data_IF_456258008231
#
_entry.id   IF_456258008231
#
_cell.length_a   1.000
_cell.length_b   1.000
_cell.length_c   1.000
_cell.angle_alpha   90.00
_cell.angle_beta   90.00
_cell.angle_gamma   90.00
#
_symmetry.space_group_name_H-M   'P 1'
#
loop_
_entity.id
_entity.type
_entity.pdbx_description
1 polymer ?
#
# COMPACT_ATOMS: atom_id res chain seq x y z
N UNK A 1 -13.67 -91.89 31.43
CA UNK A 1 -13.60 -91.33 30.35
C UNK A 1 -13.97 -89.21 30.58
N UNK A 2 -13.01 -88.44 31.00
CA UNK A 2 -13.46 -86.62 31.33
C UNK A 2 -12.89 -86.15 29.88
N UNK A 3 -13.83 -85.67 29.20
CA UNK A 3 -13.50 -84.68 28.52
C UNK A 3 -12.60 -83.19 29.01
N UNK A 4 -11.87 -82.41 29.31
CA UNK A 4 -11.20 -81.72 28.92
C UNK A 4 -11.77 -80.88 28.22
N UNK A 5 -12.77 -79.55 28.17
CA UNK A 5 -12.70 -78.07 27.33
C UNK A 5 -11.87 -77.31 27.71
N UNK A 6 -11.12 -77.11 26.66
CA UNK A 6 -10.21 -76.28 26.67
C UNK A 6 -11.06 -74.51 25.99
N UNK A 7 -11.02 -73.74 27.01
CA UNK A 7 -11.12 -72.24 26.71
C UNK A 7 -10.15 -71.28 26.09
N UNK A 8 -10.54 -71.29 25.07
CA UNK A 8 -9.01 -69.55 24.56
C UNK A 8 -10.05 -68.62 24.78
N UNK A 9 -9.25 -67.79 25.70
CA UNK A 9 -9.76 -66.59 25.45
C UNK A 9 -9.03 -65.41 24.60
N UNK A 10 -9.65 -65.54 23.62
CA UNK A 10 -8.61 -64.32 22.79
C UNK A 10 -9.22 -62.71 23.06
N UNK A 11 -7.11 -62.11 23.69
CA UNK A 11 -7.90 -60.72 23.58
C UNK A 11 -7.61 -59.80 22.34
N UNK A 12 -8.95 -59.49 21.78
CA UNK A 12 -8.78 -58.39 20.84
C UNK A 12 -8.27 -57.15 21.27
N UNK A 13 -6.74 -56.96 20.91
CA UNK A 13 -6.22 -55.68 21.16
C UNK A 13 -7.09 -54.66 19.90
N UNK A 14 -7.75 -53.86 20.45
CA UNK A 14 -8.60 -52.92 19.76
C UNK A 14 -7.61 -51.45 19.75
N UNK A 15 -6.49 -51.44 18.77
CA UNK A 15 -5.84 -50.43 18.17
C UNK A 15 -6.34 -49.02 17.70
N UNK A 16 -6.92 -48.32 19.08
CA UNK A 16 -7.58 -47.19 18.51
C UNK A 16 -6.24 -45.80 17.70
N UNK A 17 -6.31 -46.23 16.06
CA UNK A 17 -5.34 -45.11 15.47
C UNK A 17 -6.26 -43.35 15.92
N UNK A 18 -5.53 -43.05 16.44
CA UNK A 18 -6.00 -42.00 16.92
C UNK A 18 -4.94 -40.84 15.80
N UNK A 19 -5.91 -41.03 14.66
CA UNK A 19 -5.31 -39.52 13.44
C UNK A 19 -5.30 -38.39 13.92
N UNK A 20 -4.59 -37.82 14.31
CA UNK A 20 -4.05 -36.45 14.69
C UNK A 20 -5.00 -35.72 13.08
N UNK A 21 -6.13 -35.30 13.54
CA UNK A 21 -5.99 -33.85 12.69
C UNK A 21 -4.98 -32.67 12.60
N UNK A 22 -4.77 -33.07 11.39
CA UNK A 22 -3.93 -31.33 11.55
C UNK A 22 -4.66 -30.73 10.90
N UNK A 23 -4.91 -29.91 12.08
CA UNK A 23 -5.92 -28.52 11.36
C UNK A 23 -5.12 -28.01 10.13
N UNK A 24 -5.99 -28.06 9.05
CA UNK A 24 -5.97 -27.71 7.74
C UNK A 24 -5.66 -26.53 8.48
N UNK A 25 -4.72 -25.48 8.14
CA UNK A 25 -4.69 -24.09 8.42
C UNK A 25 -5.69 -23.19 7.90
N UNK A 26 -5.88 -21.72 8.10
CA UNK A 26 -7.06 -21.08 8.05
C UNK A 26 -6.80 -20.64 6.30
N UNK A 27 -7.68 -20.26 5.56
CA UNK A 27 -7.62 -19.72 4.21
C UNK A 27 -7.79 -18.27 4.10
N UNK A 28 -6.79 -17.67 3.45
CA UNK A 28 -6.86 -16.32 3.65
C UNK A 28 -7.13 -15.62 2.17
N UNK A 29 -8.12 -14.88 1.70
CA UNK A 29 -8.47 -14.35 0.52
C UNK A 29 -7.92 -12.92 0.39
N UNK A 30 -7.45 -12.93 -0.67
CA UNK A 30 -6.84 -11.40 -0.64
C UNK A 30 -7.24 -10.74 -2.44
N UNK A 31 -8.11 -9.62 -2.01
CA UNK A 31 -8.78 -8.98 -3.35
C UNK A 31 -7.77 -8.01 -3.38
N UNK A 32 -7.26 -7.91 -4.88
CA UNK A 32 -6.38 -6.80 -4.92
C UNK A 32 -6.50 -5.85 -6.00
N UNK A 33 -6.64 -4.51 -5.46
CA UNK A 33 -7.09 -3.31 -6.71
C UNK A 33 -6.61 -3.56 -8.06
N UNK A 34 -5.48 -4.11 -8.32
CA UNK A 34 -4.87 -3.88 -9.57
C UNK A 34 -2.92 -4.49 -9.37
N UNK A 35 -2.19 -4.22 -10.44
CA UNK A 35 -1.19 -4.32 -10.57
C UNK A 35 -0.02 -3.66 -11.02
N UNK A 36 -0.75 -2.42 -11.50
CA UNK A 36 0.21 -1.61 -12.15
C UNK A 36 1.26 -0.84 -11.34
N UNK A 37 1.14 -0.52 -10.07
CA UNK A 37 2.06 0.07 -9.06
C UNK A 37 3.15 -0.83 -9.05
N UNK A 38 4.06 -1.17 -9.40
CA UNK A 38 5.49 -1.69 -8.88
C UNK A 38 5.21 -2.34 -7.54
N UNK A 39 4.79 -1.33 -6.68
CA UNK A 39 4.77 -2.11 -5.13
C UNK A 39 4.38 -3.54 -4.59
N UNK A 40 3.09 -3.40 -5.62
CA UNK A 40 2.10 -4.95 -5.24
C UNK A 40 2.25 -6.26 -5.49
N UNK A 41 3.52 -6.05 -6.43
CA UNK A 41 3.81 -7.77 -6.53
C UNK A 41 5.12 -7.96 -5.31
N UNK A 42 5.69 -6.90 -4.79
CA UNK A 42 6.50 -6.91 -3.77
C UNK A 42 5.42 -7.16 -2.33
N UNK A 43 4.61 -6.58 -2.36
CA UNK A 43 3.45 -6.74 -1.35
C UNK A 43 2.59 -7.83 -1.20
N UNK A 44 2.34 -8.71 -2.11
CA UNK A 44 2.11 -10.00 -2.35
C UNK A 44 2.87 -10.81 -2.06
N UNK A 45 3.78 -10.81 -2.82
CA UNK A 45 4.80 -11.81 -2.22
C UNK A 45 5.28 -12.10 -0.58
N UNK A 46 5.59 -10.61 0.13
CA UNK A 46 5.53 -10.92 1.51
C UNK A 46 4.00 -11.02 1.69
N UNK A 47 3.25 -11.04 1.84
CA UNK A 47 1.83 -11.01 2.11
C UNK A 47 1.42 -12.24 2.32
N UNK A 48 2.17 -13.22 1.22
CA UNK A 48 1.70 -14.59 0.99
C UNK A 48 2.56 -15.45 1.06
N UNK A 49 4.12 -15.00 1.89
CA UNK A 49 5.07 -15.77 2.07
C UNK A 49 4.66 -15.64 3.99
N UNK A 50 4.28 -14.68 3.95
CA UNK A 50 3.35 -14.61 5.85
C UNK A 50 2.44 -15.50 6.25
N UNK A 51 1.48 -15.64 5.20
CA UNK A 51 0.45 -16.57 5.50
C UNK A 51 0.91 -18.00 5.37
N UNK A 52 1.71 -18.47 4.22
CA UNK A 52 2.30 -19.92 4.47
C UNK A 52 3.08 -19.91 5.45
N UNK A 53 3.88 -18.90 5.99
CA UNK A 53 4.79 -19.46 7.44
C UNK A 53 3.54 -19.86 8.45
N UNK A 54 2.87 -19.27 8.26
CA UNK A 54 1.74 -19.24 9.43
C UNK A 54 1.00 -20.68 9.56
N UNK A 55 0.87 -21.15 8.34
CA UNK A 55 0.07 -22.47 8.26
C UNK A 55 -0.90 -22.22 7.32
N UNK A 56 -1.14 -21.11 7.26
CA UNK A 56 -2.62 -21.19 6.41
C UNK A 56 -2.29 -20.94 4.76
N UNK A 57 -3.49 -21.04 4.47
CA UNK A 57 -3.34 -21.16 2.88
C UNK A 57 -4.02 -19.79 1.95
N UNK A 58 -2.98 -18.97 1.30
CA UNK A 58 -3.19 -18.10 0.68
C UNK A 58 -3.89 -18.23 -0.47
N UNK A 59 -4.89 -17.68 -1.25
CA UNK A 59 -5.65 -17.33 -2.35
C UNK A 59 -6.01 -15.86 -2.91
N UNK A 60 -5.79 -15.32 -4.01
CA UNK A 60 -6.35 -14.35 -4.15
C UNK A 60 -6.85 -14.25 -5.81
N UNK A 61 -7.58 -12.72 -6.18
CA UNK A 61 -8.00 -12.25 -7.13
C UNK A 61 -7.38 -10.95 -7.36
N UNK A 62 -7.90 -10.73 -8.45
CA UNK A 62 -7.71 -8.99 -9.64
C UNK A 62 -8.20 -8.59 -9.75
N UNK A 63 -8.92 -7.54 -8.93
CA UNK A 63 -10.34 -6.65 -9.69
C UNK A 63 -9.94 -6.04 -10.82
N UNK A 64 -8.40 -5.69 -11.26
CA UNK A 64 -8.35 -5.06 -12.62
C UNK A 64 -8.98 -3.71 -12.67
N UNK A 65 -8.91 -3.00 -11.79
CA UNK A 65 -9.61 -1.75 -11.58
C UNK A 65 -11.22 -1.89 -11.77
N UNK A 66 -11.47 -2.79 -11.68
CA UNK A 66 -12.74 -2.95 -11.73
C UNK A 66 -13.58 -2.64 -10.18
N UNK A 67 -14.20 -1.60 -9.36
CA UNK A 67 -15.30 -2.39 -8.40
C UNK A 67 -16.22 -2.73 -8.82
N UNK A 68 -17.00 -3.50 -9.38
CA UNK A 68 -17.77 -4.46 -9.66
C UNK A 68 -17.16 -5.78 -9.87
N UNK A 69 -16.20 -5.69 -10.43
CA UNK A 69 -15.28 -7.28 -10.24
C UNK A 69 -14.78 -7.51 -9.24
N UNK A 70 -14.31 -6.56 -8.52
CA UNK A 70 -13.98 -6.59 -6.88
C UNK A 70 -15.35 -7.01 -5.98
N UNK A 71 -15.99 -6.80 -5.70
CA UNK A 71 -17.10 -7.69 -5.56
C UNK A 71 -17.30 -8.84 -5.48
N UNK A 72 -17.29 -8.84 -6.76
CA UNK A 72 -17.26 -10.59 -7.68
C UNK A 72 -16.35 -11.64 -6.66
N UNK A 73 -14.99 -10.95 -6.98
CA UNK A 73 -14.03 -11.82 -7.12
C UNK A 73 -14.19 -11.74 -5.06
N UNK A 74 -14.54 -11.09 -4.36
CA UNK A 74 -14.88 -11.07 -2.43
C UNK A 74 -15.73 -12.33 -2.33
N UNK A 75 -17.27 -12.01 -3.35
CA UNK A 75 -17.93 -13.24 -3.35
C UNK A 75 -17.55 -14.34 -3.38
N UNK A 76 -16.49 -14.87 -4.91
CA UNK A 76 -15.35 -16.12 -5.03
C UNK A 76 -14.73 -16.17 -4.11
N UNK A 77 -14.01 -15.30 -3.76
CA UNK A 77 -13.08 -15.86 -2.02
C UNK A 77 -13.93 -16.58 -0.93
N UNK A 78 -14.63 -15.88 -0.57
CA UNK A 78 -15.65 -16.10 0.31
C UNK A 78 -16.17 -17.46 0.19
N UNK A 79 -16.65 -17.95 -1.33
CA UNK A 79 -16.95 -19.52 -1.79
C UNK A 79 -16.12 -20.26 -2.08
N UNK A 80 -14.75 -19.97 -1.74
CA UNK A 80 -13.34 -20.56 -1.96
C UNK A 80 -13.12 -20.95 -0.32
N UNK A 81 -13.78 -20.50 0.81
CA UNK A 81 -13.71 -20.88 1.97
C UNK A 81 -12.73 -19.83 2.88
N UNK A 82 -12.51 -18.73 2.23
CA UNK A 82 -11.59 -17.59 3.49
C UNK A 82 -12.31 -17.41 5.01
N UNK A 83 -11.50 -17.74 5.53
CA UNK A 83 -11.83 -17.09 6.91
C UNK A 83 -11.62 -15.79 7.29
N UNK A 84 -10.86 -15.16 6.64
CA UNK A 84 -10.30 -13.98 6.73
C UNK A 84 -9.69 -13.46 5.17
N UNK A 85 -10.87 -12.08 4.91
CA UNK A 85 -10.49 -10.82 3.79
C UNK A 85 -9.42 -10.14 4.33
N UNK A 86 -8.55 -9.64 3.10
CA UNK A 86 -7.37 -8.57 2.59
C UNK A 86 -7.98 -7.65 1.99
N UNK A 87 -8.39 -6.72 1.44
CA UNK A 87 -9.19 -5.96 0.70
C UNK A 87 -7.98 -4.69 0.37
N UNK A 88 -7.50 -5.07 -0.87
CA UNK A 88 -6.67 -3.55 -1.62
C UNK A 88 -7.58 -2.82 -2.35
N UNK A 89 -8.52 -2.17 -1.95
CA UNK A 89 -10.21 -1.47 -2.54
C UNK A 89 -9.43 -0.88 -3.14
N UNK A 90 -10.58 -0.73 -4.76
CA UNK A 90 -10.35 -0.45 -6.02
C UNK A 90 -10.81 1.44 -5.91
N UNK A 91 -12.15 1.49 -5.24
CA UNK A 91 -12.90 2.16 -4.84
C UNK A 91 -13.91 2.24 -3.38
N UNK A 92 -13.19 3.45 -2.71
CA UNK A 92 -13.39 3.01 -0.85
C UNK A 92 -15.07 3.67 -0.94
N UNK A 93 -16.13 4.45 -1.93
CA UNK A 93 -17.33 4.18 -1.68
C UNK A 93 -18.02 3.15 -2.24
N UNK A 94 -17.74 2.51 -2.95
CA UNK A 94 -17.65 1.53 -3.52
C UNK A 94 -17.52 -0.41 -2.86
N UNK A 95 -16.48 -0.35 -1.96
CA UNK A 95 -16.11 -1.31 -1.18
C UNK A 95 -17.05 -2.19 -0.29
N UNK A 96 -17.99 -0.69 0.23
CA UNK A 96 -18.99 -1.37 1.59
C UNK A 96 -19.44 -2.52 1.19
N UNK A 97 -19.91 -2.83 0.41
CA UNK A 97 -20.72 -3.72 0.01
C UNK A 97 -20.16 -5.56 -0.15
N UNK A 98 -18.79 -5.53 -0.39
CA UNK A 98 -17.70 -6.18 -0.39
C UNK A 98 -18.03 -6.79 1.72
N UNK A 99 -17.67 -5.36 2.01
CA UNK A 99 -17.68 -5.71 3.38
C UNK A 99 -18.99 -6.46 4.46
N UNK A 100 -20.14 -5.89 3.67
CA UNK A 100 -21.45 -6.43 4.12
C UNK A 100 -21.95 -7.87 3.64
N UNK A 101 -21.20 -8.45 2.87
CA UNK A 101 -21.11 -9.70 1.99
C UNK A 101 -20.25 -10.93 2.82
N UNK A 102 -19.04 -9.94 3.54
CA UNK A 102 -18.13 -10.91 4.30
C UNK A 102 -18.47 -10.98 5.92
N UNK A 103 -19.35 -9.51 6.18
CA UNK A 103 -20.26 -9.90 7.40
C UNK A 103 -21.23 -11.16 7.58
N UNK A 104 -21.98 -11.00 5.98
CA UNK A 104 -23.03 -12.16 6.19
C UNK A 104 -22.66 -13.30 7.01
N UNK A 105 -21.43 -13.71 6.30
CA UNK A 105 -20.92 -15.00 6.72
C UNK A 105 -19.73 -15.06 7.56
N UNK A 106 -20.11 -13.82 8.71
CA UNK A 106 -18.91 -13.62 9.80
C UNK A 106 -17.45 -13.39 9.31
N UNK A 107 -17.15 -13.79 8.49
CA UNK A 107 -15.38 -13.23 7.60
C UNK A 107 -14.98 -11.83 8.23
N UNK A 108 -13.94 -11.60 8.76
CA UNK A 108 -13.57 -10.80 9.20
C UNK A 108 -12.74 -9.99 7.85
N UNK A 109 -12.42 -8.38 8.19
CA UNK A 109 -11.65 -8.04 7.04
C UNK A 109 -10.36 -7.01 7.43
N UNK A 110 -9.79 -6.76 6.64
CA UNK A 110 -8.70 -6.61 7.02
C UNK A 110 -8.46 -5.00 5.63
N UNK A 111 -8.84 -4.18 5.46
CA UNK A 111 -8.70 -2.90 4.39
C UNK A 111 -7.19 -2.80 4.36
N UNK A 112 -6.57 -3.05 3.46
CA UNK A 112 -4.84 -3.34 3.24
C UNK A 112 -4.84 -1.80 2.12
N UNK A 113 -3.41 -0.88 2.94
CA UNK A 113 -3.16 0.15 2.58
C UNK A 113 -4.38 1.55 2.21
N UNK A 114 -5.38 1.09 1.47
CA UNK A 114 -6.23 2.05 0.88
C UNK A 114 -7.26 1.81 2.03
N UNK A 115 -7.76 2.90 2.44
CA UNK A 115 -9.14 3.16 3.49
C UNK A 115 -10.51 1.96 2.94
N UNK A 116 -10.83 1.36 3.69
CA UNK A 116 -12.31 1.24 3.82
C UNK A 116 -12.66 1.66 5.20
N UNK A 117 -13.62 2.66 5.03
CA UNK A 117 -14.22 3.68 6.69
C UNK A 117 -15.31 2.66 7.04
N UNK A 118 -14.88 1.44 7.54
CA UNK A 118 -16.17 0.71 8.33
C UNK A 118 -15.70 0.05 10.02
N UNK A 119 -16.27 0.30 11.15
CA UNK A 119 -15.75 -0.42 12.06
C UNK A 119 -15.77 -1.88 12.21
N UNK A 120 -16.30 -2.69 11.26
CA UNK A 120 -16.12 -3.97 10.88
C UNK A 120 -14.69 -4.19 10.14
N UNK A 121 -13.92 -3.43 9.27
CA UNK A 121 -12.77 -3.41 9.05
C UNK A 121 -11.76 -2.84 9.69
N UNK A 122 -10.81 -4.13 10.05
CA UNK A 122 -9.06 -3.61 10.91
C UNK A 122 -8.37 -2.46 9.14
N UNK A 123 -8.11 -1.48 9.85
CA UNK A 123 -6.80 -0.91 8.79
C UNK A 123 -5.80 -0.99 9.05
N UNK A 124 -5.15 -1.51 7.97
CA UNK A 124 -3.36 -1.79 8.16
C UNK A 124 -2.45 -0.38 6.58
N UNK A 125 -2.36 0.56 6.83
CA UNK A 125 -1.26 1.35 6.20
C UNK A 125 0.01 2.14 6.85
N UNK A 126 0.14 2.86 5.51
CA UNK A 126 1.01 3.61 6.15
C UNK A 126 0.79 5.48 7.16
N UNK A 127 1.48 5.92 7.43
CA UNK A 127 1.21 7.57 8.02
C UNK A 127 1.17 8.29 6.63
N UNK A 128 0.13 8.03 5.81
CA UNK A 128 -0.11 8.56 4.61
C UNK A 128 -0.15 10.45 4.75
N UNK A 129 -0.69 10.70 5.95
CA UNK A 129 -0.25 12.39 6.01
C UNK A 129 1.26 12.46 6.25
N UNK A 130 1.74 12.10 6.79
CA UNK A 130 3.96 11.76 7.26
C UNK A 130 4.38 12.05 6.07
N UNK A 131 3.86 10.84 5.07
CA UNK A 131 4.07 11.02 3.51
C UNK A 131 3.96 12.29 3.02
N UNK A 132 2.72 13.09 3.10
CA UNK A 132 2.49 14.10 1.98
C UNK A 132 3.53 15.21 2.72
N UNK A 133 3.70 15.39 4.34
CA UNK A 133 4.25 16.35 4.85
C UNK A 133 5.81 16.06 4.65
N UNK A 134 6.16 14.83 4.24
CA UNK A 134 7.87 14.70 4.14
C UNK A 134 8.00 14.99 2.55
N UNK A 135 7.08 14.70 1.36
CA UNK A 135 6.79 15.10 -0.01
C UNK A 135 7.45 16.63 0.34
N UNK A 136 6.36 17.31 0.72
CA UNK A 136 6.36 18.72 0.83
C UNK A 136 7.57 19.33 1.39
N UNK A 137 8.27 18.90 2.47
CA UNK A 137 9.34 19.14 3.49
C UNK A 137 10.46 19.49 2.56
N UNK A 138 11.17 18.32 2.33
CA UNK A 138 11.66 18.14 1.09
C UNK A 138 12.06 18.60 -0.34
N UNK A 139 10.93 19.19 -1.01
CA UNK A 139 10.76 19.69 -2.23
C UNK A 139 10.97 21.10 -1.70
N UNK A 140 10.39 21.69 -0.86
CA UNK A 140 9.94 23.52 0.11
C UNK A 140 11.93 23.20 0.38
N UNK A 141 12.64 22.66 0.87
CA UNK A 141 13.61 23.32 1.57
C UNK A 141 14.54 23.05 0.53
N UNK A 142 14.92 22.59 -1.05
CA UNK A 142 15.15 22.65 -2.03
C UNK A 142 14.48 24.24 -2.83
N UNK A 143 13.47 24.27 -3.14
CA UNK A 143 12.11 25.31 -3.75
C UNK A 143 11.66 26.22 -2.51
N UNK A 144 11.96 27.03 -1.73
CA UNK A 144 11.12 27.75 -0.74
C UNK A 144 10.05 28.42 -0.97
N UNK A 145 10.24 28.90 -2.38
CA UNK A 145 8.78 29.84 -2.79
C UNK A 145 9.09 29.43 -4.36
N UNK A 146 7.83 30.01 -5.09
CA UNK A 146 7.57 29.93 -6.31
C UNK A 146 6.18 29.49 -6.97
N UNK A 147 5.84 29.01 -8.15
CA UNK A 147 4.93 28.55 -8.82
C UNK A 147 4.77 26.89 -8.77
N UNK A 148 3.76 26.13 -7.76
CA UNK A 148 3.89 24.82 -7.60
C UNK A 148 2.74 24.32 -8.58
N UNK A 149 2.68 22.82 -9.04
CA UNK A 149 2.00 22.20 -9.55
C UNK A 149 1.64 20.87 -8.19
N UNK A 150 0.37 20.21 -8.01
CA UNK A 150 0.51 19.09 -7.30
C UNK A 150 -0.45 18.06 -8.46
N UNK A 151 0.27 17.06 -8.17
CA UNK A 151 -0.33 15.74 -9.03
C UNK A 151 -0.90 14.63 -8.12
N UNK A 152 -2.22 14.90 -7.78
CA UNK A 152 -3.00 13.87 -6.55
C UNK A 152 -3.42 12.77 -7.46
N UNK A 153 -3.22 11.56 -6.69
CA UNK A 153 -3.57 10.65 -6.40
C UNK A 153 -4.97 9.96 -7.05
N UNK A 154 -6.11 8.70 -7.51
CA UNK A 154 -7.06 8.24 -7.89
C UNK A 154 -8.22 8.99 -6.62
N UNK A 155 -9.46 9.68 -7.19
CA UNK A 155 -10.16 10.03 -6.35
C UNK A 155 -11.07 9.47 -5.97
N UNK A 156 -10.73 7.94 -5.70
CA UNK A 156 -11.91 7.12 -5.12
C UNK A 156 -10.73 6.28 -3.95
N UNK A 157 -9.42 6.49 -4.01
CA UNK A 157 -8.56 6.26 -2.74
C UNK A 157 -8.50 7.71 -1.98
N UNK A 158 -8.54 7.18 -1.19
CA UNK A 158 -8.37 8.63 0.60
C UNK A 158 -6.97 9.08 0.81
N UNK A 159 -6.41 8.23 0.38
CA UNK A 159 -4.95 8.09 0.53
C UNK A 159 -4.65 9.49 -0.02
N UNK A 160 -5.17 9.65 -1.12
CA UNK A 160 -4.79 11.25 -2.11
C UNK A 160 -5.34 12.42 -1.40
N UNK A 161 -6.30 12.20 -0.74
CA UNK A 161 -6.41 13.22 0.59
C UNK A 161 -5.89 13.56 1.52
N UNK A 162 -5.49 12.38 1.96
CA UNK A 162 -4.58 12.60 3.18
C UNK A 162 -3.38 13.00 3.13
N UNK A 163 -2.47 12.54 2.09
CA UNK A 163 -1.25 12.91 1.43
C UNK A 163 -0.93 14.59 0.80
N UNK A 164 -2.41 15.28 0.75
CA UNK A 164 -2.87 16.22 0.05
C UNK A 164 -2.81 17.15 0.96
N UNK A 165 -3.64 16.99 2.50
CA UNK A 165 -3.69 17.06 3.77
C UNK A 165 -2.34 17.45 4.57
N UNK A 166 -1.76 16.34 4.52
CA UNK A 166 -0.24 16.20 5.01
C UNK A 166 0.96 17.54 4.34
N UNK A 167 0.36 17.96 2.79
CA UNK A 167 1.60 18.55 1.91
C UNK A 167 1.34 20.02 2.34
N UNK A 168 -0.24 20.48 2.66
CA UNK A 168 -0.78 21.53 2.85
C UNK A 168 -0.62 21.86 4.41
N UNK A 169 -0.29 20.81 5.23
CA UNK A 169 0.36 21.35 6.37
C UNK A 169 1.34 21.87 6.27
N UNK A 170 2.19 21.94 5.52
CA UNK A 170 3.83 21.89 4.84
C UNK A 170 3.75 23.56 4.30
N UNK A 171 2.76 23.41 3.30
CA UNK A 171 2.76 24.62 2.32
C UNK A 171 2.07 25.74 2.75
N UNK A 172 0.91 25.36 3.05
CA UNK A 172 -0.33 25.97 3.00
C UNK A 172 -0.15 28.14 4.09
N UNK A 173 0.84 27.79 4.68
CA UNK A 173 0.93 29.16 5.12
C UNK A 173 1.81 29.76 3.80
N UNK A 174 2.64 29.13 3.57
CA UNK A 174 3.32 30.30 2.29
C UNK A 174 2.71 30.09 1.08
N UNK A 175 1.09 29.85 0.67
CA UNK A 175 0.57 29.85 -0.09
C UNK A 175 -0.40 30.97 -0.08
N UNK A 176 -1.01 30.68 1.69
CA UNK A 176 -1.74 32.25 2.05
C UNK A 176 -0.78 33.69 1.97
N UNK A 177 0.68 33.75 2.43
CA UNK A 177 1.32 34.61 2.51
C UNK A 177 1.57 34.83 0.85
N UNK A 178 1.79 34.27 -0.10
CA UNK A 178 2.12 34.44 -1.51
C UNK A 178 2.80 34.10 -1.98
N UNK A 179 3.81 33.21 -1.37
CA UNK A 179 5.51 33.14 -1.39
C UNK A 179 5.49 31.78 -2.49
N UNK A 180 4.52 30.75 -2.17
CA UNK A 180 4.31 29.93 -3.08
C UNK A 180 2.69 30.26 -3.70
N UNK A 181 2.60 29.83 -5.03
CA UNK A 181 1.57 29.83 -5.59
C UNK A 181 1.02 28.37 -6.22
N UNK A 182 -0.23 28.14 -6.02
CA UNK A 182 -0.15 26.52 -7.10
C UNK A 182 -0.78 26.90 -8.00
N UNK A 183 -0.44 26.66 -9.19
CA UNK A 183 -0.44 27.51 -10.80
C UNK A 183 -1.50 25.99 -11.23
N UNK A 184 -1.34 25.12 -10.69
CA UNK A 184 -2.22 24.12 -11.17
C UNK A 184 -2.33 22.13 -10.22
N UNK A 185 -3.23 22.04 -10.36
CA UNK A 185 -3.94 20.92 -9.06
C UNK A 185 -4.76 20.03 -10.04
N UNK A 186 -4.34 18.58 -10.23
CA UNK A 186 -5.02 17.71 -10.98
C UNK A 186 -5.35 16.11 -9.77
N UNK A 187 -6.64 15.48 -10.50
CA UNK A 187 -6.68 14.41 -10.05
C UNK A 187 -5.90 13.22 -10.76
N UNK A 188 -5.35 12.05 -10.63
CA UNK A 188 -5.20 11.42 -12.17
C UNK A 188 -5.83 9.59 -11.67
N UNK A 189 -6.23 9.52 -12.71
CA UNK A 189 -7.33 8.71 -12.52
C UNK A 189 -6.39 6.99 -12.22
N UNK A 190 -6.56 6.46 -11.22
CA UNK A 190 -6.04 5.14 -11.22
C UNK A 190 -4.67 5.29 -11.03
N UNK A 191 -4.19 6.14 -10.69
CA UNK A 191 -2.87 6.24 -10.08
C UNK A 191 -1.80 6.55 -11.72
N UNK A 192 -2.22 6.43 -12.51
CA UNK A 192 -1.42 5.84 -14.08
C UNK A 192 -0.56 6.98 -14.44
N UNK A 193 0.62 6.64 -14.63
CA UNK A 193 1.63 7.72 -15.15
C UNK A 193 1.26 7.99 -16.06
N UNK A 194 0.81 7.83 -17.02
CA UNK A 194 0.33 8.52 -18.39
C UNK A 194 -0.67 9.39 -17.89
N UNK A 195 -1.27 9.44 -17.23
CA UNK A 195 -2.54 10.41 -16.69
C UNK A 195 -1.82 11.65 -16.39
N UNK A 196 -1.11 11.33 -15.09
CA UNK A 196 -0.15 12.26 -14.47
C UNK A 196 0.47 13.43 -15.74
N UNK A 197 1.03 12.17 -16.43
CA UNK A 197 2.10 13.01 -17.56
C UNK A 197 0.75 14.27 -18.41
N UNK A 198 -0.13 13.93 -19.24
CA UNK A 198 -1.33 14.69 -19.41
C UNK A 198 -1.73 15.91 -18.41
N UNK A 199 -1.66 15.41 -17.19
CA UNK A 199 -2.37 16.17 -16.05
C UNK A 199 -0.83 17.74 -16.35
N UNK A 200 0.29 17.16 -16.08
CA UNK A 200 1.63 17.92 -15.62
C UNK A 200 1.56 18.84 -17.50
N UNK A 201 1.25 18.25 -18.40
CA UNK A 201 1.44 18.79 -20.09
C UNK A 201 0.12 20.02 -19.78
N UNK A 202 -1.04 19.93 -19.40
CA UNK A 202 -2.11 21.07 -19.26
C UNK A 202 -1.57 21.97 -18.13
N UNK A 203 -0.81 21.22 -17.13
CA UNK A 203 -0.47 22.44 -15.85
C UNK A 203 0.28 23.08 -16.90
N UNK A 204 1.65 22.87 -17.34
CA UNK A 204 2.95 23.53 -17.91
C UNK A 204 2.04 24.77 -19.12
N UNK A 205 1.52 24.32 -19.71
CA UNK A 205 0.42 24.74 -20.78
C UNK A 205 -0.56 25.78 -20.38
N UNK A 206 -0.91 26.12 -19.31
CA UNK A 206 -2.03 26.82 -18.62
C UNK A 206 -1.10 27.98 -18.02
N UNK A 207 0.09 27.00 -17.20
CA UNK A 207 1.22 28.24 -16.67
C UNK A 207 2.37 28.97 -17.41
N UNK A 208 2.11 28.84 -19.07
CA UNK A 208 2.90 29.41 -20.03
C UNK A 208 4.81 28.51 -19.48
N UNK A 209 4.50 27.69 -19.16
CA UNK A 209 6.24 26.56 -18.55
C UNK A 209 6.30 27.35 -17.03
N UNK A 210 5.46 28.25 -16.53
CA UNK A 210 6.28 29.22 -15.43
C UNK A 210 5.82 28.06 -14.26
N UNK A 211 6.43 27.23 -14.00
CA UNK A 211 6.28 25.67 -13.12
C UNK A 211 7.91 25.20 -12.40
N UNK A 212 7.79 25.72 -10.87
CA UNK A 212 9.01 25.73 -10.11
C UNK A 212 9.45 24.69 -9.10
N UNK A 213 8.20 23.61 -8.62
CA UNK A 213 8.50 22.56 -8.36
C UNK A 213 6.99 21.97 -8.51
N UNK A 214 7.07 20.59 -8.22
CA UNK A 214 5.87 19.38 -8.19
C UNK A 214 5.84 18.11 -7.06
N UNK A 215 4.33 18.61 -6.47
CA UNK A 215 4.18 17.48 -5.22
C UNK A 215 3.31 16.59 -6.41
N UNK A 216 4.40 15.37 -6.31
CA UNK A 216 2.94 14.13 -7.26
C UNK A 216 3.52 13.08 -5.56
N UNK A 217 2.02 12.70 -6.09
CA UNK A 217 1.65 11.70 -4.91
C UNK A 217 2.11 10.45 -4.82
N UNK A 218 2.65 10.17 -6.08
CA UNK A 218 3.12 9.08 -6.09
C UNK A 218 4.53 8.85 -7.31
N UNK A 219 5.24 7.91 -7.27
CA UNK A 219 6.79 7.59 -7.57
C UNK A 219 6.64 6.79 -9.35
N UNK A 220 4.92 6.69 -9.88
CA UNK A 220 4.94 6.31 -10.96
C UNK A 220 4.15 7.16 -12.01
N UNK A 221 3.49 8.18 -10.73
CA UNK A 221 3.00 9.93 -11.72
C UNK A 221 4.41 10.55 -11.91
N UNK A 222 4.95 10.89 -10.37
CA UNK A 222 6.45 11.69 -10.54
C UNK A 222 7.03 10.90 -11.85
N UNK A 223 6.97 9.98 -12.84
CA UNK A 223 7.91 10.07 -13.85
C UNK A 223 6.91 10.07 -14.83
N UNK A 224 5.67 9.96 -14.75
CA UNK A 224 5.23 10.81 -15.91
C UNK A 224 5.32 12.09 -15.84
N UNK A 225 5.07 12.92 -14.97
CA UNK A 225 5.78 14.50 -14.44
C UNK A 225 6.84 15.07 -15.07
N UNK A 226 7.91 14.09 -14.68
CA UNK A 226 8.93 14.65 -15.26
C UNK A 226 9.26 14.36 -16.63
N UNK A 227 8.63 13.01 -17.43
CA UNK A 227 8.48 13.04 -18.97
C UNK A 227 8.00 14.50 -19.59
N UNK A 228 6.77 15.46 -18.96
CA UNK A 228 6.29 16.51 -19.38
C UNK A 228 7.20 16.96 -19.17
N UNK A 229 7.90 17.86 -18.15
CA UNK A 229 9.19 18.28 -17.48
C UNK A 229 9.99 18.44 -18.87
N UNK A 230 10.69 17.09 -19.02
CA UNK A 230 11.66 16.96 -19.95
C UNK A 230 11.27 17.07 -21.18
N UNK A 231 9.92 16.83 -21.68
CA UNK A 231 10.18 17.77 -23.20
C UNK A 231 10.11 18.66 -23.02
N UNK A 232 9.23 19.94 -22.32
CA UNK A 232 9.88 21.37 -22.59
C UNK A 232 11.11 21.91 -21.62
N UNK A 233 12.27 20.99 -21.61
CA UNK A 233 13.49 21.68 -21.13
C UNK A 233 13.54 21.61 -19.68
N UNK A 234 13.06 21.15 -18.78
CA UNK A 234 12.38 22.21 -17.32
C UNK A 234 13.04 20.44 -17.09
N UNK A 235 13.83 20.74 -15.68
CA UNK A 235 14.48 20.17 -14.41
C UNK A 235 14.26 20.53 -13.18
N UNK A 236 13.19 20.61 -12.50
CA UNK A 236 12.83 20.88 -11.24
C UNK A 236 12.63 20.10 -10.74
N UNK A 237 12.46 20.24 -8.88
CA UNK A 237 12.29 19.46 -7.82
C UNK A 237 10.73 18.79 -8.18
N UNK A 238 11.06 17.82 -8.22
CA UNK A 238 9.96 16.44 -8.37
C UNK A 238 9.89 15.61 -7.03
N UNK A 239 8.97 15.72 -6.30
CA UNK A 239 8.52 14.82 -4.78
C UNK A 239 7.35 13.48 -5.41
N UNK A 240 7.90 12.47 -4.45
CA UNK A 240 7.15 11.44 -4.43
C UNK A 240 7.53 9.93 -3.48
N UNK A 241 6.10 9.13 -3.53
CA UNK A 241 6.49 7.92 -2.83
C UNK A 241 6.37 6.77 -3.47
N UNK A 242 6.64 5.56 -2.84
CA UNK A 242 6.46 4.20 -2.87
C UNK A 242 7.66 3.56 -2.49
N UNK A 243 8.94 4.12 -2.98
CA UNK A 243 10.36 3.42 -3.05
C UNK A 243 10.37 2.72 -4.54
N UNK A 244 9.53 3.00 -5.98
CA UNK A 244 9.62 2.21 -6.68
C UNK A 244 11.40 2.28 -7.44
N UNK A 245 11.68 1.30 -7.78
CA UNK A 245 13.01 1.61 -8.55
C UNK A 245 13.57 2.42 -9.32
N UNK A 246 12.69 2.46 -9.94
CA UNK A 246 12.91 4.14 -11.40
C UNK A 246 13.02 5.31 -10.53
N UNK A 247 12.16 5.58 -9.57
CA UNK A 247 11.80 6.68 -8.73
C UNK A 247 13.23 6.60 -8.03
N UNK A 248 13.91 5.57 -6.94
CA UNK A 248 15.03 5.52 -6.56
C UNK A 248 16.37 5.99 -7.32
N UNK A 249 16.45 5.29 -8.75
CA UNK A 249 17.82 5.67 -9.63
C UNK A 249 17.21 7.56 -10.57
N UNK A 250 15.96 7.72 -10.41
CA UNK A 250 15.49 9.21 -10.65
C UNK A 250 16.24 9.77 -9.60
N UNK A 251 16.23 9.49 -8.36
CA UNK A 251 16.70 10.49 -6.94
C UNK A 251 18.22 10.13 -7.45
N UNK A 252 18.86 9.21 -7.44
CA UNK A 252 20.33 9.19 -7.76
C UNK A 252 20.87 10.04 -9.03
N UNK A 253 19.92 10.07 -9.98
CA UNK A 253 20.55 10.88 -11.22
C UNK A 253 20.02 12.32 -11.01
N UNK A 254 19.36 13.30 -10.10
CA UNK A 254 18.93 14.40 -10.00
C UNK A 254 17.82 14.78 -10.24
N UNK A 255 16.86 14.05 -10.62
CA UNK A 255 15.49 13.98 -11.58
C UNK A 255 14.47 14.02 -10.93
N UNK A 256 14.49 13.43 -10.01
CA UNK A 256 13.21 13.44 -8.35
C UNK A 256 14.14 13.91 -7.45
N UNK A 257 13.44 14.31 -6.71
CA UNK A 257 14.00 14.96 -5.57
C UNK A 257 13.81 14.14 -4.51
N UNK A 258 12.56 13.03 -4.15
CA UNK A 258 12.63 12.62 -2.67
C UNK A 258 11.32 11.26 -3.41
N UNK A 259 12.07 10.44 -3.16
CA UNK A 259 11.00 8.94 -2.93
C UNK A 259 10.68 8.60 -1.12
N UNK A 260 9.30 8.95 -0.79
CA UNK A 260 9.28 8.31 0.45
C UNK A 260 8.84 6.90 0.21
N UNK A 261 10.13 6.14 0.83
CA UNK A 261 9.94 4.83 0.82
C UNK A 261 8.67 4.23 2.05
N UNK A 262 7.58 3.40 1.16
CA UNK A 262 6.82 2.41 2.02
C UNK A 262 7.16 1.03 1.62
N UNK A 263 7.82 0.54 2.61
CA UNK A 263 8.45 -0.98 2.40
C UNK A 263 7.71 -2.44 2.38
N UNK A 264 7.15 -2.16 0.98
CA UNK A 264 6.05 -3.33 1.00
C UNK A 264 6.21 -4.32 1.82
N UNK A 265 7.53 -4.59 1.28
CA UNK A 265 7.37 -6.67 2.38
C UNK A 265 7.22 -5.89 3.94
N UNK A 266 7.02 -4.96 4.17
CA UNK A 266 6.53 -4.72 6.00
C UNK A 266 5.66 -5.09 5.92
N UNK A 267 4.80 -3.93 4.79
CA UNK A 267 3.19 -3.83 5.41
C UNK A 267 2.77 -5.66 4.42
N UNK A 268 3.25 -5.41 3.25
CA UNK A 268 2.48 -7.55 3.41
C UNK A 268 3.11 -8.62 4.29
N UNK A 269 4.21 -8.28 5.05
CA UNK A 269 4.00 -9.47 6.26
C UNK A 269 3.23 -9.41 7.27
N UNK A 270 2.80 -7.67 7.97
CA UNK A 270 1.72 -7.16 8.73
C UNK A 270 0.86 -7.84 8.28
N UNK A 271 0.05 -7.64 6.83
CA UNK A 271 -0.80 -8.09 6.41
C UNK A 271 -1.21 -9.51 6.89
N UNK A 272 -0.17 -10.36 6.28
CA UNK A 272 -0.55 -11.67 6.33
C UNK A 272 -0.47 -12.40 8.11
N UNK A 273 -0.03 -11.88 8.73
CA UNK A 273 0.39 -11.51 10.53
C UNK A 273 -1.16 -11.46 10.21
N UNK A 274 -1.57 -10.15 10.44
CA UNK A 274 -2.56 -10.10 11.10
C UNK A 274 -3.75 -10.63 10.38
N UNK A 275 -4.20 -10.98 9.00
CA UNK A 275 -5.09 -11.97 9.13
C UNK A 275 -4.97 -13.00 9.12
N UNK A 276 -4.23 -13.56 9.97
CA UNK A 276 -4.04 -15.13 10.24
C UNK A 276 -4.26 -15.02 11.66
N UNK A 277 -4.59 -14.22 12.98
CA UNK A 277 -4.75 -13.67 13.57
C UNK A 277 -6.75 -13.15 14.00
N UNK A 278 -6.84 -12.69 12.54
CA UNK A 278 -7.99 -12.46 12.88
C UNK A 278 -8.99 -13.61 12.02
N UNK A 279 -8.63 -14.85 11.56
CA UNK A 279 -8.91 -15.82 11.06
C UNK A 279 -9.50 -16.75 12.20
N UNK A 280 -7.84 -16.59 13.22
CA UNK A 280 -8.34 -17.23 14.60
C UNK A 280 -9.16 -17.16 15.57
N UNK A 281 -10.08 -15.95 15.02
CA UNK A 281 -10.78 -15.20 15.41
C UNK A 281 -10.37 -14.72 17.16
N UNK A 282 -9.49 -13.92 16.63
CA UNK A 282 -9.10 -12.92 17.94
C UNK A 282 -10.11 -11.80 16.72
N UNK A 283 -10.38 -10.68 18.47
CA UNK A 283 -10.85 -9.62 18.06
C UNK A 283 -9.28 -8.23 17.19
N UNK A 284 -10.06 -7.77 16.93
CA UNK A 284 -9.31 -6.27 16.04
C UNK A 284 -8.66 -5.38 17.44
N UNK A 285 -9.40 -5.56 18.39
CA UNK A 285 -8.85 -4.92 19.66
C UNK A 285 -7.10 -5.69 20.60
N UNK A 286 -7.45 -6.64 19.81
CA UNK A 286 -6.26 -7.86 20.50
C UNK A 286 -5.10 -7.84 19.39
N UNK A 287 -5.14 -7.21 18.24
CA UNK A 287 -3.73 -6.97 17.49
C UNK A 287 -2.77 -6.26 17.66
N UNK A 288 -1.62 -6.32 17.73
CA UNK A 288 -0.38 -6.04 18.79
C UNK A 288 -0.06 -4.94 17.91
N UNK A 289 -0.57 -3.94 18.94
CA UNK A 289 0.11 -2.21 18.18
C UNK A 289 -1.08 -1.69 17.75
N UNK A 290 -2.55 -2.31 17.78
CA UNK A 290 -3.48 -1.90 16.92
C UNK A 290 -4.27 -0.45 17.96
N UNK A 291 -4.48 0.81 17.13
CA UNK A 291 -4.58 2.24 17.59
C UNK A 291 -6.22 2.51 17.41
N UNK A 292 -7.02 2.63 18.21
CA UNK A 292 -8.05 3.94 18.01
C UNK A 292 -7.98 4.51 16.73
N UNK A 293 -8.63 5.01 15.91
CA UNK A 293 -8.59 5.73 14.97
C UNK A 293 -10.22 6.01 14.06
N UNK A 294 -9.95 7.82 13.53
CA UNK A 294 -11.67 7.92 13.07
C UNK A 294 -11.50 9.67 11.73
N UNK A 295 -9.79 9.26 11.12
CA UNK A 295 -9.63 10.17 10.65
C UNK A 295 -9.86 10.33 8.97
N UNK A 296 -10.76 9.37 8.81
CA UNK A 296 -11.73 9.34 7.64
C UNK A 296 -12.65 10.33 7.26
N UNK A 297 -13.26 10.33 6.11
CA UNK A 297 -14.10 11.79 6.10
C UNK A 297 -15.74 11.14 6.64
N UNK A 298 -15.66 10.22 7.01
CA UNK A 298 -17.21 9.60 7.64
C UNK A 298 -16.92 9.89 9.22
N UNK A 299 -15.72 9.89 9.43
CA UNK A 299 -15.27 9.71 11.37
C UNK A 299 -15.54 8.48 11.74
N UNK A 300 -15.55 7.32 11.45
CA UNK A 300 -15.83 6.63 11.70
C UNK A 300 -14.74 5.30 12.48
N UNK A 301 -14.84 5.43 13.98
CA UNK A 301 -13.83 4.75 14.42
C UNK A 301 -13.82 3.43 14.03
N UNK A 302 -12.39 3.43 13.71
CA UNK A 302 -11.87 1.58 13.31
C UNK A 302 -10.48 1.40 14.76
N UNK A 303 -10.07 0.27 14.15
CA UNK A 303 -8.90 -0.27 14.92
C UNK A 303 -7.91 -0.14 13.50
N UNK A 304 -6.74 0.60 13.55
CA UNK A 304 -5.66 0.96 12.97
C UNK A 304 -4.31 0.56 13.01
N UNK A 305 -3.40 0.24 12.29
CA UNK A 305 -2.30 0.25 12.28
C UNK A 305 -1.36 1.11 10.83
N UNK A 306 -0.39 1.65 11.81
CA UNK A 306 0.27 2.88 10.75
C UNK A 306 1.75 2.52 10.54
N UNK A 307 2.28 2.11 9.52
CA UNK A 307 4.03 2.21 9.40
C UNK A 307 4.18 3.18 9.08
N UNK A 308 5.58 3.70 9.71
CA UNK A 308 6.30 4.88 9.52
C UNK A 308 6.53 4.57 7.94
N UNK A 309 7.26 5.79 7.44
CA UNK A 309 7.26 6.03 6.17
C UNK A 309 8.80 6.45 6.28
N UNK A 310 9.68 6.29 5.18
CA UNK A 310 11.40 6.91 5.25
C UNK A 310 11.75 7.70 3.71
N UNK A 311 11.75 8.77 3.84
CA UNK A 311 11.94 9.43 3.07
C UNK A 311 13.25 9.13 2.23
N UNK A 312 13.47 9.11 1.23
CA UNK A 312 15.02 8.81 0.19
C UNK A 312 14.95 9.88 -0.48
N UNK A 313 16.38 10.25 -0.42
CA UNK A 313 17.40 11.07 -1.04
C UNK A 313 18.22 11.20 -1.71
N UNK A 314 19.11 11.89 -2.61
CA UNK A 314 20.29 11.87 -2.55
C UNK A 314 21.18 11.28 -1.90
N UNK A 315 20.90 11.92 -0.49
CA UNK A 315 21.93 12.07 0.82
C UNK A 315 22.19 10.74 1.85
N UNK A 316 20.78 9.36 1.32
CA UNK A 316 20.70 8.51 2.10
C UNK A 316 19.95 7.22 0.84
N UNK A 317 20.73 7.51 -0.22
CA UNK A 317 20.06 6.02 -1.47
C UNK A 317 20.61 4.75 -0.34
N UNK A 318 21.67 4.51 0.26
CA UNK A 318 22.33 3.46 1.24
C UNK A 318 21.32 2.63 1.41
N UNK A 319 19.82 3.68 1.98
CA UNK A 319 18.95 3.24 3.39
C UNK A 319 18.41 2.00 2.28
N UNK A 320 18.12 2.05 1.38
CA UNK A 320 17.05 1.11 0.60
C UNK A 320 18.17 -0.06 0.15
N UNK A 321 19.60 0.13 -0.21
CA UNK A 321 20.56 -0.55 -0.56
C UNK A 321 20.76 -1.77 0.15
N UNK A 322 21.08 -1.13 1.75
CA UNK A 322 21.66 -2.21 3.13
C UNK A 322 20.20 -2.83 3.12
N UNK A 323 18.62 -2.38 2.96
CA UNK A 323 18.01 -2.83 3.63
C UNK A 323 17.35 -4.08 2.21
N UNK A 324 18.11 -4.18 1.15
CA UNK A 324 18.08 -5.11 -0.12
C UNK A 324 16.48 -5.01 -1.07
N UNK A 325 16.34 -3.83 -0.77
CA UNK A 325 15.32 -3.30 -1.45
C UNK A 325 15.08 -3.06 -3.29
N UNK A 326 16.37 -2.24 -3.26
CA UNK A 326 17.22 -2.44 -4.71
C UNK A 326 18.61 -2.26 -4.83
N UNK A 327 19.11 -3.44 -5.70
CA UNK A 327 20.88 -3.50 -5.92
C UNK A 327 21.01 -2.53 -6.36
N UNK A 328 22.72 -2.34 -5.97
CA UNK A 328 23.40 -1.20 -5.67
C UNK A 328 23.55 -0.29 -7.53
N UNK A 329 24.21 -1.18 -7.84
CA UNK A 329 24.12 -1.77 -9.25
C UNK A 329 22.74 -1.06 -10.74
N UNK A 330 22.00 -1.50 -9.91
CA UNK A 330 20.33 -0.27 -10.65
C UNK A 330 20.18 0.88 -10.32
N UNK A 331 20.62 1.16 -9.00
CA UNK A 331 19.87 2.38 -8.13
C UNK A 331 21.24 3.41 -8.81
N UNK A 332 22.37 3.14 -8.89
CA UNK A 332 23.48 3.78 -8.79
C UNK A 332 24.04 4.15 -10.63
N UNK A 333 22.78 3.31 -11.32
CA UNK A 333 22.92 3.95 -13.09
C UNK A 333 22.70 5.18 -13.57
N UNK A 334 24.11 5.69 -13.57
CA UNK A 334 23.89 6.88 -14.57
C UNK A 334 23.52 7.92 -13.21
N UNK A 335 23.87 7.69 -11.81
CA UNK A 335 24.31 8.41 -10.57
C UNK A 335 24.68 9.67 -11.00
N UNK A 336 24.27 10.94 -10.26
CA UNK A 336 25.27 11.80 -9.93
C UNK A 336 26.39 11.73 -9.00
N UNK A 337 27.02 12.48 -9.19
CA UNK A 337 28.68 12.28 -7.90
C UNK A 337 27.98 13.39 -6.96
N UNK A 338 28.51 12.40 -5.52
CA UNK A 338 28.29 12.64 -4.38
C UNK A 338 26.91 12.34 -3.29
N UNK A 339 26.05 11.41 -4.72
CA UNK A 339 25.31 10.36 -4.28
C UNK A 339 25.36 9.37 -3.15
N UNK A 340 25.14 9.68 -2.05
CA UNK A 340 25.22 8.27 -0.87
C UNK A 340 24.84 7.31 -0.50
N UNK A 341 25.63 6.22 -1.26
CA UNK A 341 25.39 5.12 -1.75
C UNK A 341 25.62 4.24 -2.87
N UNK A 342 26.01 5.42 -3.61
CA UNK A 342 26.66 5.34 -5.17
C UNK A 342 28.17 6.18 -5.24
#
# INVERSE_FOLDING_TARGET
MKSIINLLAGSAIVLTMTTAAFADGNVIGVSWSNFQEERWKTDEAAMKAAIEANGDTYISADAQASAAKQLTDVESLIAQGANALVILSVDSGAVGAAVDKAAAEGIPVLGYDRLIEDDRAFYLTFDNKGVGRIIAETVKAVQPEGNYAIIKGDKGDPNALFLLEGMMEVIGADVEAGKIKIVGEAFTDGWKPDNAQKNMEQILTAADNKVDAVLAENDGMAGGVIAALSAQGLNIPVGGQDGDHAALNRVARGTQTVSVWKDARALGKAAGDIAAMLAEGKSMTEIPGAVKWSGGAKGVEMNAIFLDPTPITKDNINVVIDAGHIAKDKVCEGAMDGVNGC
#
